data_IF_963252622958
#
_entry.id   IF_963252622958
#
_cell.length_a   1.000
_cell.length_b   1.000
_cell.length_c   1.000
_cell.angle_alpha   90.00
_cell.angle_beta   90.00
_cell.angle_gamma   90.00
#
_symmetry.space_group_name_H-M   'P 1'
#
loop_
_entity.id
_entity.type
_entity.pdbx_description
1 polymer ?
#
# COMPACT_ATOMS: atom_id res chain seq x y z
N UNK A 1 -13.40 -9.49 -10.45
CA UNK A 1 -13.12 -8.65 -11.95
C UNK A 1 -12.01 -9.14 -12.56
N UNK A 2 -12.59 -8.88 -14.06
CA UNK A 2 -10.68 -9.44 -14.79
C UNK A 2 -10.65 -8.17 -15.94
N UNK A 3 -9.87 -8.13 -16.37
CA UNK A 3 -9.24 -7.87 -17.61
C UNK A 3 -7.82 -8.41 -18.34
N UNK A 4 -7.67 -8.69 -19.35
CA UNK A 4 -6.66 -9.15 -19.67
C UNK A 4 -6.62 -8.90 -21.71
N UNK A 5 -5.34 -8.89 -21.74
CA UNK A 5 -4.81 -8.69 -23.15
C UNK A 5 -3.60 -9.34 -23.33
N UNK A 6 -2.91 -9.27 -24.80
CA UNK A 6 -1.68 -9.94 -25.24
C UNK A 6 -0.25 -9.32 -24.22
N UNK A 7 -0.58 -9.19 -23.15
CA UNK A 7 1.00 -8.29 -22.37
C UNK A 7 0.56 -8.68 -21.21
N UNK A 8 -0.46 -8.55 -20.31
CA UNK A 8 -1.13 -8.94 -19.32
C UNK A 8 -2.22 -9.11 -18.90
N UNK A 9 -2.39 -9.88 -17.70
CA UNK A 9 -3.92 -9.79 -17.28
C UNK A 9 -4.14 -9.36 -15.50
N UNK A 10 -5.09 -8.74 -15.34
CA UNK A 10 -5.68 -8.07 -14.22
C UNK A 10 -6.56 -8.83 -13.76
N UNK A 11 -6.68 -9.43 -12.04
CA UNK A 11 -7.97 -9.76 -11.25
C UNK A 11 -7.94 -8.67 -10.45
N UNK A 12 -9.33 -7.78 -10.14
CA UNK A 12 -9.78 -7.19 -9.33
C UNK A 12 -10.45 -7.70 -7.96
N UNK A 13 -9.76 -8.06 -6.88
CA UNK A 13 -10.60 -8.07 -5.79
C UNK A 13 -11.05 -7.02 -4.84
N UNK A 14 -12.33 -7.40 -4.64
CA UNK A 14 -13.01 -6.67 -3.35
C UNK A 14 -13.52 -6.79 -2.17
N UNK A 15 -13.88 -6.21 -1.30
CA UNK A 15 -14.06 -6.34 -0.13
C UNK A 15 -14.36 -4.94 0.43
N UNK A 16 -15.81 -4.49 0.58
CA UNK A 16 -16.38 -3.45 0.96
C UNK A 16 -15.39 -2.55 0.26
N UNK A 17 -14.68 -1.55 0.91
CA UNK A 17 -14.05 -0.68 0.21
C UNK A 17 -12.56 -0.47 -0.10
N UNK A 18 -12.04 -2.17 0.19
CA UNK A 18 -10.86 -2.71 -0.37
C UNK A 18 -10.84 -3.21 -1.86
N UNK A 19 -9.58 -2.58 -2.76
CA UNK A 19 -9.50 -2.81 -3.85
C UNK A 19 -8.09 -3.28 -4.43
N UNK A 20 -7.89 -4.31 -4.18
CA UNK A 20 -6.58 -4.92 -5.38
C UNK A 20 -6.51 -5.29 -5.86
N UNK A 21 -5.73 -4.93 -6.79
CA UNK A 21 -5.46 -5.68 -8.51
C UNK A 21 -3.95 -6.02 -8.37
N UNK A 22 -4.49 -7.95 -8.64
CA UNK A 22 -3.41 -8.50 -9.16
C UNK A 22 -3.34 -8.64 -10.59
N UNK A 23 -1.72 -8.49 -11.22
CA UNK A 23 -1.67 -7.86 -12.56
C UNK A 23 -0.44 -9.09 -12.73
N UNK A 24 -0.50 -9.88 -13.48
CA UNK A 24 0.55 -11.37 -13.89
C UNK A 24 0.34 -10.62 -16.05
N UNK A 25 1.53 -10.57 -15.90
CA UNK A 25 2.43 -10.74 -17.05
C UNK A 25 2.34 -11.86 -17.83
N UNK A 26 1.87 -11.63 -19.61
CA UNK A 26 2.16 -12.65 -20.30
C UNK A 26 3.90 -12.34 -20.94
N UNK A 27 4.03 -10.86 -21.18
CA UNK A 27 5.06 -10.69 -22.06
C UNK A 27 6.00 -10.58 -21.17
N UNK A 28 7.46 -11.55 -21.44
CA UNK A 28 8.69 -11.30 -20.59
C UNK A 28 9.34 -10.25 -20.49
N UNK A 29 9.52 -9.53 -22.06
CA UNK A 29 10.21 -7.77 -22.12
C UNK A 29 9.45 -6.96 -21.14
N UNK A 30 8.08 -7.30 -21.01
CA UNK A 30 7.32 -6.22 -19.90
C UNK A 30 7.57 -5.51 -19.34
N UNK A 31 7.68 -4.58 -18.83
CA UNK A 31 7.82 -3.25 -17.34
C UNK A 31 7.38 -4.29 -16.42
N UNK A 32 6.21 -4.84 -15.86
CA UNK A 32 5.50 -5.75 -15.44
C UNK A 32 6.73 -6.81 -15.01
N UNK A 33 7.06 -7.31 -15.61
CA UNK A 33 7.94 -8.52 -16.21
C UNK A 33 9.42 -8.58 -15.26
N UNK A 34 9.49 -7.69 -15.90
CA UNK A 34 11.00 -6.95 -15.43
C UNK A 34 11.13 -6.45 -13.80
N UNK A 35 10.13 -5.71 -13.24
CA UNK A 35 9.52 -5.81 -12.14
C UNK A 35 9.81 -6.42 -10.89
N UNK A 36 8.41 -7.46 -11.79
CA UNK A 36 8.41 -8.97 -10.57
C UNK A 36 10.26 -9.62 -11.00
N UNK A 37 11.01 -9.87 -11.61
CA UNK A 37 11.96 -10.02 -11.54
C UNK A 37 13.17 -9.31 -10.75
N UNK A 38 12.94 -7.99 -10.48
CA UNK A 38 13.81 -7.42 -9.63
C UNK A 38 13.01 -7.65 -8.12
N UNK A 39 11.93 -7.64 -7.93
CA UNK A 39 11.24 -7.45 -6.70
C UNK A 39 10.63 -8.35 -5.91
N UNK A 40 10.30 -9.38 -6.49
CA UNK A 40 8.89 -10.33 -6.30
C UNK A 40 7.84 -9.75 -6.63
N UNK A 41 6.64 -10.71 -6.21
CA UNK A 41 5.29 -10.49 -5.72
C UNK A 41 5.38 -9.06 -4.68
N UNK A 42 5.15 -7.68 -5.16
CA UNK A 42 4.97 -6.72 -4.66
C UNK A 42 3.84 -5.66 -4.84
N UNK A 43 4.12 -4.35 -4.34
CA UNK A 43 3.13 -3.71 -4.13
C UNK A 43 4.02 -2.29 -5.71
N UNK A 44 3.28 -2.34 -6.39
CA UNK A 44 3.81 -1.44 -7.80
C UNK A 44 3.08 -0.34 -7.70
N UNK A 45 1.86 -0.10 -7.15
CA UNK A 45 1.26 1.03 -7.31
C UNK A 45 0.06 0.97 -6.59
N UNK A 46 0.05 2.23 -5.46
CA UNK A 46 -0.72 3.08 -4.77
C UNK A 46 -1.37 3.90 -5.31
N UNK A 47 -2.48 3.57 -5.70
CA UNK A 47 -3.54 4.10 -6.66
C UNK A 47 -4.54 4.95 -4.85
N UNK A 48 -4.83 6.16 -5.63
CA UNK A 48 -5.88 7.24 -4.71
C UNK A 48 -6.62 7.79 -5.67
N UNK A 49 -7.98 7.81 -5.11
CA UNK A 49 -9.25 7.84 -5.52
C UNK A 49 -9.31 9.49 -5.58
N UNK A 50 -9.13 10.00 -6.54
CA UNK A 50 -9.26 11.60 -6.48
C UNK A 50 -10.57 12.55 -7.22
N UNK A 51 -10.91 13.50 -6.98
CA UNK A 51 -12.37 14.18 -8.04
C UNK A 51 -11.47 14.81 -8.88
N UNK A 52 -10.41 14.95 -9.11
CA UNK A 52 -9.71 15.63 -10.41
C UNK A 52 -8.41 14.68 -10.75
N UNK A 53 -8.20 13.90 -11.30
CA UNK A 53 -6.90 13.60 -11.98
C UNK A 53 -5.82 13.93 -12.42
N UNK A 54 -6.50 15.28 -13.85
CA UNK A 54 -5.37 16.40 -13.94
C UNK A 54 -4.83 17.47 -12.75
N UNK A 55 -5.72 17.68 -11.85
CA UNK A 55 -5.40 18.83 -11.41
C UNK A 55 -4.60 18.00 -10.00
N UNK A 56 -4.78 17.11 -10.15
CA UNK A 56 -3.54 16.21 -9.02
C UNK A 56 -2.24 16.15 -9.15
N UNK A 57 -2.57 15.64 -10.62
CA UNK A 57 -1.16 15.48 -11.54
C UNK A 57 -0.39 16.94 -11.32
N UNK A 58 -1.32 18.23 -11.83
CA UNK A 58 -0.69 19.44 -12.41
C UNK A 58 0.41 19.91 -10.74
N UNK A 59 -0.69 19.91 -9.71
CA UNK A 59 -0.36 20.08 -8.47
C UNK A 59 0.64 19.61 -7.88
N UNK A 60 1.13 18.34 -7.88
CA UNK A 60 1.96 17.46 -7.59
C UNK A 60 3.32 17.58 -8.36
N UNK A 61 3.20 17.76 -9.67
CA UNK A 61 4.38 17.91 -10.65
C UNK A 61 5.00 19.27 -10.50
N UNK A 62 4.20 20.26 -10.32
CA UNK A 62 4.39 21.69 -9.69
C UNK A 62 5.00 22.18 -8.63
N UNK A 63 4.87 21.17 -7.70
CA UNK A 63 5.87 20.58 -6.34
C UNK A 63 6.79 20.42 -6.68
N UNK A 64 7.58 19.07 -7.56
CA UNK A 64 8.15 18.95 -7.74
C UNK A 64 8.28 17.28 -8.16
N UNK A 65 6.81 16.75 -7.91
CA UNK A 65 7.21 15.12 -8.03
C UNK A 65 7.35 14.73 -9.39
N UNK A 66 7.84 13.75 -9.83
CA UNK A 66 8.47 13.22 -11.14
C UNK A 66 7.14 12.49 -12.07
N UNK A 67 6.77 12.96 -13.03
CA UNK A 67 5.77 12.00 -13.84
C UNK A 67 5.96 10.74 -14.19
N UNK A 68 4.96 10.09 -13.87
CA UNK A 68 4.95 8.65 -14.86
C UNK A 68 4.24 8.21 -15.72
N UNK A 69 3.08 9.28 -15.72
CA UNK A 69 1.96 8.92 -16.80
C UNK A 69 0.98 10.82 -16.72
N UNK A 70 1.50 10.84 -17.96
CA UNK A 70 0.18 12.36 -17.41
C UNK A 70 -1.35 11.86 -17.75
N UNK A 71 -2.39 12.75 -17.64
CA UNK A 71 -3.57 12.75 -17.35
C UNK A 71 -3.89 11.85 -18.47
N UNK A 72 -4.46 10.98 -18.66
CA UNK A 72 -4.99 9.94 -19.45
C UNK A 72 -6.75 9.20 -19.59
N UNK A 73 -7.15 9.71 -20.60
CA UNK A 73 -8.76 9.13 -20.43
C UNK A 73 -9.03 7.96 -20.50
N UNK A 74 -9.31 6.97 -20.52
CA UNK A 74 -9.72 6.15 -20.52
C UNK A 74 -10.92 5.67 -20.92
N UNK A 75 -11.89 5.26 -21.39
CA UNK A 75 -13.25 4.56 -21.90
C UNK A 75 -13.88 3.93 -22.48
N UNK A 76 -15.06 3.45 -22.46
CA UNK A 76 -16.10 2.29 -22.74
C UNK A 76 -17.27 2.68 -22.78
N UNK A 77 -18.16 1.75 -23.05
CA UNK A 77 -19.62 2.08 -22.75
C UNK A 77 -20.05 2.87 -21.52
N UNK A 78 -19.20 2.11 -20.58
CA UNK A 78 -19.58 2.61 -19.01
C UNK A 78 -19.66 4.09 -18.76
N UNK A 79 -18.22 4.63 -19.46
CA UNK A 79 -17.61 5.53 -19.12
C UNK A 79 -16.61 5.88 -19.56
N UNK A 80 -15.80 7.12 -18.26
CA UNK A 80 -14.85 7.58 -18.53
C UNK A 80 -13.82 7.28 -17.16
N UNK A 81 -12.81 7.25 -17.28
CA UNK A 81 -12.00 7.41 -16.27
C UNK A 81 -10.51 8.06 -16.64
N UNK A 82 -10.20 9.31 -15.72
CA UNK A 82 -9.03 9.59 -16.01
C UNK A 82 -7.94 9.17 -14.93
N UNK A 83 -6.65 8.74 -15.37
CA UNK A 83 -5.52 8.43 -14.64
C UNK A 83 -4.24 9.04 -14.88
N UNK A 84 -3.65 9.50 -14.20
CA UNK A 84 -2.42 9.79 -13.85
C UNK A 84 -1.65 9.21 -13.00
N UNK A 85 0.19 9.13 -13.23
CA UNK A 85 0.63 8.89 -12.17
C UNK A 85 2.20 9.37 -11.67
N UNK A 86 2.90 9.56 -10.67
CA UNK A 86 3.98 10.22 -10.38
C UNK A 86 4.92 9.35 -9.48
N UNK A 87 5.90 8.97 -9.53
CA UNK A 87 6.97 8.33 -8.63
C UNK A 87 6.99 8.66 -7.27
N UNK A 88 7.42 7.65 -6.53
CA UNK A 88 7.67 8.09 -4.83
C UNK A 88 8.79 6.82 -4.86
N UNK A 89 9.28 6.78 -3.68
CA UNK A 89 10.25 6.00 -3.35
C UNK A 89 10.52 4.61 -3.83
N UNK A 90 11.81 4.51 -4.77
CA UNK A 90 11.99 2.95 -5.22
C UNK A 90 11.26 2.67 -6.54
N UNK A 91 10.91 1.82 -6.40
CA UNK A 91 9.90 1.98 -7.98
C UNK A 91 8.93 1.93 -8.11
N UNK A 92 8.09 2.01 -6.88
CA UNK A 92 6.84 2.54 -6.34
C UNK A 92 5.98 3.63 -6.51
N UNK A 93 5.03 3.64 -7.26
CA UNK A 93 4.48 4.70 -7.75
C UNK A 93 2.96 4.93 -6.93
N UNK A 94 2.90 6.48 -7.05
CA UNK A 94 1.07 6.80 -6.68
C UNK A 94 0.76 7.13 -8.26
N UNK A 95 -0.38 6.62 -8.49
CA UNK A 95 -1.32 7.00 -9.64
C UNK A 95 -2.89 7.46 -8.92
N UNK A 96 -3.31 8.89 -9.60
CA UNK A 96 -4.32 9.20 -8.79
C UNK A 96 -5.47 8.87 -10.41
N UNK A 97 -6.61 8.37 -9.33
CA UNK A 97 -7.81 7.82 -10.32
C UNK A 97 -8.76 8.46 -10.44
N UNK A 98 -9.73 9.16 -11.27
CA UNK A 98 -10.69 9.89 -11.03
C UNK A 98 -11.84 9.66 -11.91
N UNK A 99 -12.74 8.43 -11.25
CA UNK A 99 -13.87 7.63 -11.52
C UNK A 99 -15.41 8.09 -11.48
N UNK A 100 -15.50 9.35 -11.16
CA UNK A 100 -16.45 10.17 -11.03
C UNK A 100 -17.62 10.21 -11.83
N UNK A 101 -17.27 9.72 -13.60
CA UNK A 101 -17.94 9.70 -14.65
C UNK A 101 -18.00 8.57 -15.04
N UNK A 102 -17.79 7.15 -14.39
CA UNK A 102 -18.30 6.06 -14.76
C UNK A 102 -18.87 4.87 -14.04
N UNK A 103 -19.64 4.11 -14.61
CA UNK A 103 -20.32 3.40 -14.24
C UNK A 103 -20.33 1.95 -13.86
N UNK A 104 -19.02 1.91 -14.26
CA UNK A 104 -18.65 0.18 -14.93
C UNK A 104 -18.35 -0.76 -13.77
N UNK A 105 -18.10 -1.71 -13.97
CA UNK A 105 -17.71 -2.70 -12.36
C UNK A 105 -16.60 -1.81 -11.47
N UNK A 106 -15.73 -1.78 -12.26
CA UNK A 106 -14.36 -1.33 -11.79
C UNK A 106 -13.69 0.12 -12.75
N UNK A 107 -12.84 -0.27 -13.67
CA UNK A 107 -12.20 0.51 -14.60
C UNK A 107 -12.32 0.35 -15.93
N UNK A 108 -12.37 1.05 -17.15
CA UNK A 108 -12.65 0.25 -18.18
C UNK A 108 -11.40 -0.69 -18.51
N UNK A 109 -12.21 -1.67 -19.52
CA UNK A 109 -11.54 -3.26 -19.80
C UNK A 109 -11.82 -3.62 -18.62
N UNK A 110 -12.29 -3.67 -17.56
CA UNK A 110 -12.41 -5.01 -16.35
C UNK A 110 -14.06 -5.25 -16.99
N UNK A 111 -14.43 -6.52 -17.02
CA UNK A 111 -15.31 -7.58 -17.12
C UNK A 111 -15.45 -8.05 -15.75
N UNK A 112 -16.77 -8.00 -14.91
CA UNK A 112 -17.08 -8.74 -14.12
C UNK A 112 -17.01 -10.61 -13.81
N UNK A 113 -16.43 -10.92 -13.12
CA UNK A 113 -16.20 -11.82 -13.16
C UNK A 113 -17.24 -13.06 -12.03
N UNK A 114 -18.00 -13.92 -12.88
CA UNK A 114 -18.75 -14.71 -12.70
C UNK A 114 -18.37 -15.80 -12.07
N UNK A 115 -18.27 -16.22 -10.20
CA UNK A 115 -18.09 -16.99 -10.06
C UNK A 115 -19.20 -17.70 -8.74
N UNK A 116 -19.50 -19.38 -8.46
CA UNK A 116 -20.07 -19.72 -7.86
C UNK A 116 -19.67 -19.54 -6.63
N UNK A 117 -18.15 -19.32 -6.35
CA UNK A 117 -17.84 -18.97 -4.83
C UNK A 117 -18.17 -17.74 -4.21
N UNK A 118 -19.37 -17.75 -3.15
CA UNK A 118 -19.81 -16.66 -2.95
C UNK A 118 -19.18 -17.07 -1.31
N UNK A 119 -18.25 -16.60 -0.70
CA UNK A 119 -17.59 -16.38 0.86
C UNK A 119 -18.25 -15.89 1.67
N UNK A 120 -18.35 -16.17 2.64
CA UNK A 120 -18.98 -15.38 4.32
C UNK A 120 -17.60 -14.36 4.09
N UNK A 121 -18.19 -12.95 4.61
CA UNK A 121 -17.54 -12.01 4.58
C UNK A 121 -16.35 -12.00 5.71
N UNK A 122 -14.86 -11.84 5.91
CA UNK A 122 -14.51 -11.80 6.66
C UNK A 122 -14.03 -11.05 7.68
N UNK A 123 -14.86 -9.62 7.39
CA UNK A 123 -15.05 -8.63 8.39
C UNK A 123 -14.18 -7.67 7.56
N UNK A 124 -13.47 -7.83 6.93
CA UNK A 124 -12.03 -6.21 6.84
C UNK A 124 -12.97 -4.98 5.84
N UNK A 125 -12.56 -3.59 6.61
CA UNK A 125 -13.57 -2.83 5.85
C UNK A 125 -12.55 -2.33 4.74
N UNK A 126 -11.18 -1.20 5.44
CA UNK A 126 -10.57 -0.57 4.27
C UNK A 126 -9.61 -0.63 4.18
N UNK A 127 -8.41 -0.12 3.52
CA UNK A 127 -6.81 -0.26 3.94
C UNK A 127 -7.02 1.19 5.00
N UNK A 128 -5.95 0.99 5.92
CA UNK A 128 -6.09 1.89 7.15
C UNK A 128 -4.96 2.84 6.83
N UNK A 129 -3.83 1.69 6.50
CA UNK A 129 -2.17 2.47 6.44
C UNK A 129 -1.79 1.51 5.29
N UNK A 130 -0.44 2.42 4.99
CA UNK A 130 0.30 1.70 3.40
C UNK A 130 1.71 2.16 4.05
N UNK A 131 2.83 1.24 4.48
CA UNK A 131 3.86 1.53 4.91
C UNK A 131 5.02 1.22 3.43
N UNK A 132 5.87 2.19 3.45
CA UNK A 132 6.75 2.59 2.91
C UNK A 132 8.17 2.10 3.88
N UNK A 133 9.46 1.16 3.39
CA UNK A 133 10.33 1.04 4.45
C UNK A 133 11.80 1.73 2.96
N UNK A 134 12.48 3.07 3.48
CA UNK A 134 13.23 3.13 2.82
C UNK A 134 14.22 3.33 3.59
N UNK A 135 15.85 3.66 2.53
CA UNK A 135 17.23 3.63 2.78
C UNK A 135 17.24 4.38 4.16
N UNK A 136 18.51 3.95 5.09
CA UNK A 136 19.20 4.81 6.08
C UNK A 136 19.29 5.90 5.47
N UNK A 137 18.33 7.08 6.11
CA UNK A 137 19.08 8.60 6.14
C UNK A 137 17.73 9.33 5.30
N UNK A 138 17.02 8.38 4.52
CA UNK A 138 16.22 8.93 3.39
C UNK A 138 14.36 9.14 3.51
N UNK A 139 14.33 8.66 5.42
CA UNK A 139 12.45 8.97 6.25
C UNK A 139 12.65 10.65 5.89
N UNK A 140 13.61 10.55 6.22
CA UNK A 140 12.92 12.57 6.37
C UNK A 140 12.78 12.96 5.06
N UNK A 141 13.73 12.65 3.98
CA UNK A 141 13.46 12.97 2.73
C UNK A 141 12.38 12.70 1.76
N UNK A 142 11.52 11.62 2.30
CA UNK A 142 10.34 10.98 1.90
C UNK A 142 9.24 12.01 2.92
N UNK A 143 9.32 12.22 4.33
CA UNK A 143 8.58 13.02 4.42
C UNK A 143 8.19 14.03 4.15
N UNK A 144 9.36 14.57 3.95
CA UNK A 144 9.33 16.53 2.97
C UNK A 144 8.81 16.22 1.78
N UNK A 145 8.67 14.96 1.29
CA UNK A 145 8.13 14.67 -0.33
C UNK A 145 6.32 14.58 -0.04
N UNK A 146 6.41 14.30 0.46
CA UNK A 146 4.22 13.91 1.00
C UNK A 146 4.28 15.35 1.37
N UNK A 147 5.01 16.37 2.67
CA UNK A 147 4.23 17.19 2.63
C UNK A 147 4.60 18.16 1.89
N UNK A 148 5.86 18.21 0.70
CA UNK A 148 5.60 19.54 -0.15
C UNK A 148 4.57 19.27 -1.07
N UNK A 149 4.58 17.79 -1.66
CA UNK A 149 3.96 17.63 -3.20
C UNK A 149 2.83 16.68 -2.75
N UNK A 150 2.20 16.35 -1.86
CA UNK A 150 1.01 15.77 -1.50
C UNK A 150 0.11 17.25 -0.24
N UNK A 151 0.87 17.76 0.46
CA UNK A 151 0.75 18.66 1.27
C UNK A 151 -0.32 17.73 2.55
N UNK A 152 0.83 16.90 3.06
CA UNK A 152 0.66 15.86 4.01
C UNK A 152 0.91 16.60 5.00
N UNK A 153 0.54 16.37 6.55
CA UNK A 153 0.85 16.87 7.34
C UNK A 153 1.90 15.11 7.89
N UNK A 154 2.57 15.61 8.84
CA UNK A 154 3.43 14.86 10.00
C UNK A 154 1.97 14.07 10.74
N UNK A 155 1.77 13.11 10.99
CA UNK A 155 0.98 13.16 12.17
C UNK A 155 1.45 12.14 13.36
N UNK A 156 2.58 11.84 13.35
CA UNK A 156 3.17 11.05 14.49
C UNK A 156 4.91 10.82 14.30
N UNK A 157 5.82 10.70 14.53
CA UNK A 157 7.28 10.44 14.45
C UNK A 157 6.97 9.75 15.82
N UNK A 158 8.10 8.28 15.42
CA UNK A 158 8.38 7.28 16.78
C UNK A 158 9.88 7.14 15.92
N UNK A 159 11.08 7.39 17.21
CA UNK A 159 12.38 7.56 17.12
C UNK A 159 12.73 5.84 17.77
N UNK A 160 13.93 5.44 17.96
CA UNK A 160 14.72 4.37 17.62
C UNK A 160 14.30 3.79 19.63
N UNK A 161 13.94 5.03 20.64
CA UNK A 161 13.86 4.35 21.56
C UNK A 161 11.83 4.07 21.79
N UNK A 162 11.47 4.61 20.82
CA UNK A 162 9.89 4.40 20.69
C UNK A 162 9.37 2.77 20.45
N UNK A 163 10.10 2.51 19.27
CA UNK A 163 10.32 1.32 18.74
C UNK A 163 11.21 0.14 18.50
N UNK A 164 11.62 0.33 19.27
CA UNK A 164 13.01 -0.60 19.81
C UNK A 164 12.69 -2.17 20.62
N UNK A 165 14.21 -2.89 20.13
CA UNK A 165 14.02 -4.64 20.87
C UNK A 165 15.63 -4.37 21.66
N UNK A 166 16.08 -5.52 22.35
CA UNK A 166 17.32 -5.11 22.67
C UNK A 166 18.11 -5.59 21.91
N UNK A 167 17.85 -5.78 20.55
CA UNK A 167 18.84 -6.23 19.47
C UNK A 167 18.53 -5.33 18.03
N UNK A 168 17.45 -4.72 18.18
CA UNK A 168 16.65 -3.87 16.10
C UNK A 168 16.18 -2.74 16.76
N UNK A 169 15.97 -1.80 16.17
CA UNK A 169 15.03 -0.90 16.30
C UNK A 169 14.77 -0.30 15.07
N UNK A 170 14.21 0.97 14.65
CA UNK A 170 13.65 1.47 13.72
C UNK A 170 13.46 2.90 13.73
N UNK A 171 13.54 3.59 13.03
CA UNK A 171 12.62 5.10 13.15
C UNK A 171 11.60 4.92 11.88
N UNK A 172 10.35 5.89 12.33
CA UNK A 172 9.23 5.68 11.41
C UNK A 172 8.47 7.11 11.50
N UNK A 173 8.12 7.93 10.51
CA UNK A 173 7.21 9.22 10.24
C UNK A 173 5.68 8.58 9.54
N UNK A 174 4.77 8.87 10.40
CA UNK A 174 3.71 8.79 9.70
C UNK A 174 3.05 10.04 8.95
N UNK A 175 3.12 9.77 7.43
CA UNK A 175 2.44 11.10 6.82
C UNK A 175 0.75 11.13 6.68
N UNK A 176 0.33 12.04 6.39
CA UNK A 176 -1.06 11.95 6.76
C UNK A 176 -1.71 13.26 5.70
N UNK A 177 -2.83 12.97 5.15
CA UNK A 177 -3.67 13.81 4.41
C UNK A 177 -4.79 14.40 5.55
N UNK A 178 -5.33 15.62 4.92
CA UNK A 178 -5.93 16.94 6.11
C UNK A 178 -7.02 16.21 6.62
N UNK A 179 -7.31 15.20 6.49
CA UNK A 179 -8.99 14.52 6.61
C UNK A 179 -8.18 13.42 7.52
N UNK A 180 -6.71 12.36 7.32
CA UNK A 180 -6.44 11.66 8.58
C UNK A 180 -6.84 10.20 7.89
N UNK A 181 -7.80 10.25 7.02
CA UNK A 181 -8.04 8.95 6.17
C UNK A 181 -7.22 7.94 5.39
N UNK A 182 -6.05 8.92 4.66
CA UNK A 182 -4.87 8.09 4.36
C UNK A 182 -3.53 8.67 4.79
N UNK A 183 -2.91 7.21 5.36
CA UNK A 183 -1.97 7.50 6.25
C UNK A 183 -0.58 6.73 5.30
N UNK A 184 0.81 7.25 5.34
CA UNK A 184 1.74 6.55 4.92
C UNK A 184 3.28 6.90 5.71
N UNK A 185 2.84 5.80 7.05
CA UNK A 185 4.32 5.36 7.43
C UNK A 185 5.39 5.06 6.49
N UNK A 186 6.79 5.64 6.87
CA UNK A 186 7.86 5.62 6.55
C UNK A 186 8.69 5.62 7.36
N UNK A 187 9.65 4.14 7.59
CA UNK A 187 10.46 3.33 8.20
C UNK A 187 11.67 3.59 7.50
N UNK A 188 12.57 3.57 8.63
CA UNK A 188 14.22 3.61 7.91
C UNK A 188 15.05 2.78 9.21
N UNK A 189 15.88 1.83 8.94
CA UNK A 189 16.53 1.40 9.65
C UNK A 189 17.52 2.29 11.06
N UNK A 190 17.46 1.66 12.01
CA UNK A 190 17.97 2.39 13.02
C UNK A 190 19.29 1.42 13.26
N UNK A 191 20.29 1.96 14.16
CA UNK A 191 21.58 1.70 14.86
C UNK A 191 20.93 0.10 15.41
N UNK A 192 21.18 -0.77 15.77
CA UNK A 192 20.92 -1.65 16.28
C UNK A 192 22.00 -2.90 16.38
N UNK A 193 22.02 -4.30 17.06
CA UNK A 193 22.90 -5.14 17.32
C UNK A 193 22.84 -6.25 16.32
N UNK A 194 21.64 -6.16 15.96
CA UNK A 194 21.65 -7.30 14.65
C UNK A 194 20.79 -6.10 13.14
N UNK A 195 20.58 -7.23 12.58
CA UNK A 195 19.75 -6.68 11.15
C UNK A 195 18.82 -6.49 11.76
N UNK A 196 18.01 -5.34 11.04
CA UNK A 196 16.18 -4.94 11.14
C UNK A 196 15.58 -5.44 10.69
N UNK A 197 14.24 -5.62 10.40
CA UNK A 197 13.37 -5.99 9.63
C UNK A 197 13.30 -5.17 8.54
N UNK A 198 13.02 -3.58 8.92
CA UNK A 198 13.67 -3.38 7.32
C UNK A 198 14.40 -3.23 6.50
N UNK A 199 16.11 -3.55 7.31
CA UNK A 199 17.13 -3.33 6.20
C UNK A 199 16.94 -4.97 5.38
N UNK A 200 16.33 -6.08 6.36
CA UNK A 200 15.89 -7.40 5.60
C UNK A 200 14.91 -7.06 4.70
N UNK A 201 13.95 -6.16 4.75
CA UNK A 201 12.75 -6.29 3.45
C UNK A 201 13.91 -5.29 2.42
N UNK A 202 14.66 -4.33 2.77
CA UNK A 202 15.63 -3.81 2.02
C UNK A 202 16.13 -4.54 1.10
N UNK A 203 17.07 -5.16 1.72
CA UNK A 203 18.12 -6.62 0.79
C UNK A 203 17.31 -7.25 0.07
N UNK A 204 15.91 -7.72 0.64
CA UNK A 204 15.19 -8.99 0.35
C UNK A 204 14.11 -7.82 -1.69
N UNK A 205 13.79 -6.67 -1.34
CA UNK A 205 13.12 -6.45 -2.19
C UNK A 205 14.51 -5.74 -3.31
N UNK A 206 15.17 -5.25 -2.70
CA UNK A 206 16.65 -4.69 -3.85
C UNK A 206 16.09 -3.43 -3.84
N UNK A 207 16.34 -2.50 -2.59
CA UNK A 207 15.90 -0.95 -2.05
C UNK A 207 14.53 -0.79 -1.54
N UNK A 208 14.21 0.65 -1.81
CA UNK A 208 12.89 1.17 -1.04
C UNK A 208 11.53 0.58 -1.73
N UNK A 209 10.72 0.33 -0.68
CA UNK A 209 9.32 -0.04 -1.34
C UNK A 209 8.24 -0.03 -0.67
N UNK A 210 6.70 -0.72 -0.75
CA UNK A 210 5.43 -1.11 0.02
C UNK A 210 5.73 -2.07 0.79
N UNK A 211 6.19 -2.13 1.92
CA UNK A 211 6.18 -3.13 3.23
C UNK A 211 5.35 -3.85 3.47
N UNK A 212 3.83 -3.52 3.65
CA UNK A 212 2.60 -3.90 4.17
C UNK A 212 1.65 -2.84 3.97
N UNK A 213 0.02 -3.52 3.60
CA UNK A 213 -0.92 -3.08 3.86
C UNK A 213 -1.92 -3.43 5.12
N UNK A 214 -2.37 -2.42 6.07
CA UNK A 214 -2.75 -2.14 7.33
C UNK A 214 -4.10 -2.17 6.65
N UNK A 215 -5.33 -3.12 7.24
CA UNK A 215 -6.68 -3.26 6.68
C UNK A 215 -7.08 -3.19 8.13
N UNK A 216 -8.22 -2.65 7.97
CA UNK A 216 -9.30 -1.90 9.38
C UNK A 216 -10.23 -3.21 9.56
N UNK A 217 -10.52 -3.71 10.57
CA UNK A 217 -11.86 -4.20 11.45
C UNK A 217 -12.30 -4.44 12.52
N UNK A 218 -13.94 -4.17 12.42
CA UNK A 218 -14.47 -3.39 13.63
C UNK A 218 -14.41 -5.33 14.74
N UNK A 219 -14.33 -6.53 14.68
CA UNK A 219 -13.75 -7.43 15.18
C UNK A 219 -12.64 -7.98 14.74
N UNK A 220 -11.42 -8.03 15.36
CA UNK A 220 -10.17 -8.74 15.01
C UNK A 220 -10.12 -9.88 15.17
N UNK A 221 -10.79 -10.67 16.23
CA UNK A 221 -10.86 -11.85 16.25
C UNK A 221 -11.72 -12.88 15.39
N UNK A 222 -12.76 -12.46 15.53
CA UNK A 222 -13.63 -12.45 14.15
C UNK A 222 -12.90 -12.70 12.80
N UNK A 223 -12.13 -11.96 12.60
CA UNK A 223 -11.69 -11.42 11.50
C UNK A 223 -10.46 -12.75 11.27
N UNK A 224 -9.45 -12.72 12.22
CA UNK A 224 -8.52 -13.35 12.32
C UNK A 224 -8.86 -15.26 12.24
N UNK A 225 -9.78 -15.37 12.64
CA UNK A 225 -11.02 -16.73 13.16
C UNK A 225 -11.50 -17.22 11.74
N UNK A 226 -11.96 -16.10 10.42
CA UNK A 226 -12.27 -16.89 9.55
C UNK A 226 -11.18 -16.46 8.23
N UNK A 227 -10.27 -15.98 8.52
CA UNK A 227 -9.19 -15.92 7.76
C UNK A 227 -8.40 -17.22 7.82
N UNK A 228 -8.27 -17.77 8.65
CA UNK A 228 -7.22 -19.10 9.61
C UNK A 228 -8.65 -20.19 8.71
N UNK A 229 -9.20 -20.46 9.26
CA UNK A 229 -10.46 -21.31 8.81
C UNK A 229 -10.11 -21.63 6.82
N UNK A 230 -9.29 -20.17 6.45
CA UNK A 230 -9.48 -20.21 5.11
C UNK A 230 -8.07 -19.94 4.47
N UNK A 231 -6.98 -21.02 5.44
CA UNK A 231 -6.08 -21.29 5.04
C UNK A 231 -4.71 -19.85 5.36
N UNK A 232 -5.26 -18.64 5.84
CA UNK A 232 -4.52 -17.77 6.05
C UNK A 232 -3.77 -18.22 7.12
N UNK A 233 -2.13 -17.68 6.58
CA UNK A 233 -0.92 -18.16 8.01
C UNK A 233 -0.75 -16.71 8.24
N UNK A 234 -0.75 -16.71 9.70
CA UNK A 234 -0.55 -15.16 10.58
C UNK A 234 1.00 -15.92 10.94
N UNK A 235 1.92 -14.51 11.69
CA UNK A 235 3.19 -14.91 12.28
C UNK A 235 2.84 -15.16 13.76
N UNK A 236 3.69 -15.96 13.97
CA UNK A 236 3.38 -17.15 15.04
C UNK A 236 3.98 -16.14 16.31
N UNK A 237 3.28 -15.75 17.35
CA UNK A 237 4.22 -14.90 18.31
C UNK A 237 3.93 -15.56 19.42
N UNK A 238 5.86 -15.98 20.34
CA UNK A 238 6.01 -16.62 21.20
C UNK A 238 5.21 -16.78 22.47
N UNK A 239 4.43 -17.52 23.59
CA UNK A 239 4.13 -17.29 24.80
C UNK A 239 4.74 -16.69 25.65
N UNK A 240 6.14 -16.17 25.12
CA UNK A 240 6.67 -15.47 26.24
C UNK A 240 6.36 -13.67 26.03
N UNK A 241 6.06 -13.45 25.10
CA UNK A 241 5.19 -12.19 24.62
C UNK A 241 4.25 -11.27 25.29
N UNK A 242 3.45 -13.17 25.67
CA UNK A 242 2.15 -12.09 26.49
C UNK A 242 2.27 -12.37 27.59
N UNK A 243 3.41 -13.06 28.22
CA UNK A 243 3.35 -12.54 29.71
C UNK A 243 3.89 -11.40 29.90
N UNK A 244 4.46 -10.49 28.94
CA UNK A 244 5.05 -8.91 28.94
C UNK A 244 3.42 -7.72 28.69
N UNK A 245 2.69 -8.36 28.39
CA UNK A 245 1.75 -7.63 27.56
C UNK A 245 0.99 -6.72 28.83
N UNK A 246 0.93 -7.33 29.95
CA UNK A 246 -0.04 -6.54 30.75
C UNK A 246 0.47 -5.67 31.97
N UNK A 247 2.24 -5.92 31.46
CA UNK A 247 2.88 -4.82 32.21
C UNK A 247 3.03 -3.40 31.05
N UNK A 248 3.33 -3.52 29.64
CA UNK A 248 3.05 -2.52 28.91
C UNK A 248 1.51 -1.93 28.39
N UNK A 249 0.89 -2.43 28.41
CA UNK A 249 -0.98 -1.58 28.67
C UNK A 249 -1.79 -2.10 29.70
N UNK A 250 -1.41 -2.49 30.64
CA UNK A 250 -2.11 -1.99 31.59
C UNK A 250 -3.14 -3.88 32.25
N UNK A 251 -3.64 -3.78 32.96
CA UNK A 251 -4.87 -4.85 33.16
C UNK A 251 -5.67 -4.28 32.19
N UNK A 252 -5.87 -4.97 31.42
CA UNK A 252 -7.56 -5.08 30.38
C UNK A 252 -8.78 -5.57 31.98
N UNK A 253 -9.35 -4.26 32.28
CA UNK A 253 -10.57 -5.17 32.70
C UNK A 253 -11.44 -6.03 32.20
#
# INVERSE_FOLDING_TARGET
>A
LQTGNREDCSYGVVQDKIRLVLTTPFNPESEISDHIRRHGDCVKVIALWVDDATSAYTETTSRGATSVMEPTTFEDKDGKVVKSAIKTYGDTIHMFVERKNYNGVFLPGFEKWESDYAPTSTGLKFIDHMVGNVELGDMNKWAEFYARVMGFANLITFDDKDISTQYTALMSKVMTNGNGRIKFPINEPAAGLKKSQIEEYLDFYGGAGCQHIAVATDDIVYTISEMRKRGVEFLHVPGSYYDTVPARVGQIA
#
